data_IF_291703326557
#
_entry.id   IF_291703326557
#
_cell.length_a   1.000
_cell.length_b   1.000
_cell.length_c   1.000
_cell.angle_alpha   90.00
_cell.angle_beta   90.00
_cell.angle_gamma   90.00
#
_symmetry.space_group_name_H-M   'P 1'
#
loop_
_entity.id
_entity.type
_entity.pdbx_description
1 polymer ?
#
# COMPACT_ATOMS: atom_id res chain seq x y z
N UNK A 1 -9.04 -49.45 39.70
CA UNK A 1 -8.95 -48.09 39.91
C UNK A 1 -8.19 -47.58 38.79
N UNK A 2 -6.62 -47.97 39.05
CA UNK A 2 -5.32 -47.61 38.55
C UNK A 2 -5.33 -47.50 36.41
N UNK A 3 -6.47 -48.29 36.03
CA UNK A 3 -6.85 -48.38 34.73
C UNK A 3 -8.07 -47.13 34.27
N UNK A 4 -8.74 -46.53 34.94
CA UNK A 4 -9.67 -46.02 34.84
C UNK A 4 -9.08 -44.52 35.11
N UNK A 5 -7.64 -44.30 35.98
CA UNK A 5 -7.24 -42.91 36.16
C UNK A 5 -6.32 -42.53 35.16
N UNK A 6 -5.82 -43.73 34.41
CA UNK A 6 -4.82 -43.59 33.21
C UNK A 6 -5.65 -43.28 31.91
N UNK A 7 -7.28 -43.28 32.09
CA UNK A 7 -8.36 -43.09 30.76
C UNK A 7 -8.70 -41.55 31.47
N UNK A 8 -9.17 -41.25 32.18
CA UNK A 8 -9.28 -40.04 32.55
C UNK A 8 -8.06 -38.73 32.76
N UNK A 9 -6.52 -39.35 32.57
CA UNK A 9 -6.04 -38.44 32.55
C UNK A 9 -5.09 -38.44 31.16
N UNK A 10 -5.53 -39.44 30.17
CA UNK A 10 -5.51 -39.46 28.61
C UNK A 10 -6.79 -38.34 28.03
N UNK A 11 -7.61 -38.22 28.98
CA UNK A 11 -8.98 -37.44 28.12
C UNK A 11 -8.94 -35.81 28.54
N UNK A 12 -8.41 -35.42 29.59
CA UNK A 12 -8.03 -34.25 30.72
C UNK A 12 -6.79 -33.82 29.36
N UNK A 13 -5.97 -34.60 29.06
CA UNK A 13 -4.98 -33.95 27.67
C UNK A 13 -5.12 -33.70 26.45
N UNK A 14 -6.72 -34.19 26.38
CA UNK A 14 -7.30 -33.94 25.17
C UNK A 14 -7.82 -32.66 24.74
N UNK A 15 -8.75 -32.10 26.09
CA UNK A 15 -9.01 -30.74 26.62
C UNK A 15 -8.18 -29.23 26.47
N UNK A 16 -7.05 -30.05 26.76
CA UNK A 16 -5.66 -28.33 26.51
C UNK A 16 -5.25 -28.52 25.38
N UNK A 17 -6.44 -28.52 24.36
CA UNK A 17 -6.02 -27.65 23.22
C UNK A 17 -5.83 -26.54 23.28
N UNK A 18 -4.25 -25.83 23.28
CA UNK A 18 -4.23 -23.93 23.30
C UNK A 18 -5.46 -23.44 23.05
N UNK A 19 -6.22 -22.53 23.11
CA UNK A 19 -6.64 -21.45 22.59
C UNK A 19 -5.58 -20.77 21.32
N UNK A 20 -5.27 -20.96 20.40
CA UNK A 20 -4.39 -20.22 19.62
C UNK A 20 -5.19 -18.75 19.30
N UNK A 21 -4.83 -17.82 20.32
CA UNK A 21 -4.49 -16.45 19.94
C UNK A 21 -4.74 -15.97 18.63
N UNK A 22 -5.85 -15.72 17.59
CA UNK A 22 -5.07 -15.18 16.40
C UNK A 22 -4.63 -13.83 16.88
N UNK A 23 -3.25 -14.36 16.12
CA UNK A 23 -3.00 -12.41 16.59
C UNK A 23 -3.17 -11.87 15.40
N UNK A 24 -4.17 -11.93 14.29
CA UNK A 24 -4.43 -11.09 13.10
C UNK A 24 -5.81 -11.04 13.00
N UNK A 25 -6.46 -10.78 13.95
CA UNK A 25 -7.64 -10.86 13.93
C UNK A 25 -8.38 -9.10 13.69
N UNK A 26 -7.27 -8.62 14.69
CA UNK A 26 -7.33 -7.07 14.21
C UNK A 26 -6.52 -5.96 13.13
N UNK A 27 -5.87 -7.32 12.33
CA UNK A 27 -5.38 -6.72 11.57
C UNK A 27 -6.46 -6.31 10.09
N UNK A 28 -6.40 -5.47 10.10
CA UNK A 28 -7.38 -5.07 8.53
C UNK A 28 -6.56 -3.91 7.73
N UNK A 29 -6.45 -5.02 6.30
CA UNK A 29 -5.75 -4.53 4.86
C UNK A 29 -7.05 -3.60 4.39
N UNK A 30 -6.66 -2.16 4.52
CA UNK A 30 -6.81 -1.24 3.45
C UNK A 30 -6.71 -0.77 1.82
N UNK A 31 -7.38 -1.31 1.08
CA UNK A 31 -7.38 -1.60 -0.19
C UNK A 31 -7.88 -0.42 -0.74
N UNK A 32 -7.00 0.20 -1.76
CA UNK A 32 -7.87 1.45 -2.46
C UNK A 32 -8.19 1.11 -3.52
N UNK A 33 -9.51 1.66 -4.27
CA UNK A 33 -9.99 1.21 -5.30
C UNK A 33 -9.49 2.55 -6.10
N UNK A 34 -8.28 2.20 -7.54
CA UNK A 34 -8.37 3.14 -8.04
C UNK A 34 -8.92 3.58 -9.51
N UNK A 35 -10.80 2.87 -9.24
CA UNK A 35 -11.22 2.99 -10.33
C UNK A 35 -10.77 2.59 -11.95
N UNK A 36 -11.16 3.61 -13.35
CA UNK A 36 -10.27 3.14 -13.82
C UNK A 36 -8.91 3.26 -14.55
N UNK A 37 -7.95 3.78 -13.44
CA UNK A 37 -6.67 3.52 -13.29
C UNK A 37 -6.20 2.31 -13.27
N UNK A 38 -4.95 2.31 -13.55
CA UNK A 38 -4.15 1.07 -13.90
C UNK A 38 -2.97 1.20 -12.81
N UNK A 39 -2.46 0.06 -11.99
CA UNK A 39 -1.30 -0.42 -11.25
C UNK A 39 0.04 0.40 -12.36
N UNK A 40 0.92 1.12 -11.96
CA UNK A 40 1.97 1.12 -12.82
C UNK A 40 3.23 0.80 -12.08
N UNK A 41 3.18 1.40 -10.95
CA UNK A 41 4.88 0.82 -9.59
C UNK A 41 4.30 0.68 -8.42
N UNK A 42 5.58 0.30 -8.10
CA UNK A 42 5.46 0.51 -6.01
C UNK A 42 6.44 0.37 -5.59
N UNK A 43 6.96 1.02 -4.61
CA UNK A 43 7.95 1.08 -3.71
C UNK A 43 7.40 1.12 -2.07
N UNK A 44 8.95 0.67 -1.80
CA UNK A 44 9.03 0.22 -0.09
C UNK A 44 9.73 1.48 0.51
N UNK A 45 9.31 1.94 1.69
CA UNK A 45 10.27 2.73 2.44
C UNK A 45 10.09 1.93 4.05
N UNK A 46 11.25 1.23 4.26
CA UNK A 46 11.50 0.50 5.63
C UNK A 46 11.82 1.29 6.74
N UNK A 47 12.56 2.51 6.70
CA UNK A 47 12.59 3.12 7.53
C UNK A 47 11.14 4.08 8.06
N UNK A 48 10.39 4.26 7.34
CA UNK A 48 9.06 5.17 7.53
C UNK A 48 7.85 4.05 7.99
N UNK A 49 8.02 2.29 7.47
CA UNK A 49 7.09 1.43 7.38
C UNK A 49 6.19 1.62 6.13
N UNK A 50 6.22 2.44 5.51
CA UNK A 50 5.28 2.64 3.89
C UNK A 50 5.67 1.88 3.05
N UNK A 51 4.46 1.73 2.15
CA UNK A 51 4.29 0.93 1.24
C UNK A 51 3.33 2.27 0.06
N UNK A 52 4.11 2.08 -1.00
CA UNK A 52 3.42 3.28 -1.91
C UNK A 52 2.77 2.29 -3.40
N UNK A 53 1.89 3.03 -3.98
CA UNK A 53 1.40 2.29 -5.29
C UNK A 53 1.16 3.15 -6.28
N UNK A 54 1.51 3.50 -7.35
CA UNK A 54 1.35 4.12 -8.15
C UNK A 54 0.16 3.65 -9.39
N UNK A 55 -0.41 4.18 -9.40
CA UNK A 55 -1.95 4.31 -10.50
C UNK A 55 -1.80 5.29 -11.51
N UNK A 56 -2.29 4.89 -12.69
CA UNK A 56 -2.25 5.81 -13.81
C UNK A 56 -3.31 6.19 -15.30
N UNK A 57 -3.49 6.37 -15.53
CA UNK A 57 -4.14 6.10 -17.11
C UNK A 57 -3.15 6.04 -18.07
N UNK A 58 -3.62 5.94 -19.72
CA UNK A 58 -2.84 5.66 -20.26
C UNK A 58 -2.05 6.61 -20.87
N UNK A 59 -2.17 7.87 -20.86
CA UNK A 59 -1.21 9.00 -21.28
C UNK A 59 0.00 9.27 -19.93
N UNK A 60 -0.44 8.76 -18.61
CA UNK A 60 0.72 8.92 -17.29
C UNK A 60 1.02 7.49 -17.80
N UNK A 61 1.09 6.37 -17.96
CA UNK A 61 1.97 5.26 -18.42
C UNK A 61 3.08 5.74 -19.49
N UNK A 62 2.62 6.19 -20.43
CA UNK A 62 3.34 6.56 -21.54
C UNK A 62 4.61 7.37 -21.54
N UNK A 63 4.09 8.16 -20.49
CA UNK A 63 4.76 9.46 -20.18
C UNK A 63 5.85 9.31 -19.20
N UNK A 64 5.66 7.80 -18.14
CA UNK A 64 6.32 7.39 -17.43
C UNK A 64 7.44 6.77 -17.89
N UNK A 65 7.14 6.09 -19.18
CA UNK A 65 7.65 5.07 -19.79
C UNK A 65 8.71 5.79 -21.04
N UNK A 66 8.66 7.42 -21.18
CA UNK A 66 9.33 8.17 -22.18
C UNK A 66 10.88 7.97 -21.28
N UNK A 67 11.75 9.22 -22.43
CA UNK A 67 12.84 9.83 -22.03
C UNK A 67 12.79 10.78 -21.51
N UNK A 68 12.07 11.61 -21.96
CA UNK A 68 11.71 12.98 -21.26
C UNK A 68 11.28 13.29 -20.23
N UNK A 69 10.76 12.62 -19.63
CA UNK A 69 10.02 12.64 -18.24
C UNK A 69 8.60 13.86 -18.75
N UNK A 70 7.67 14.23 -19.06
CA UNK A 70 7.50 15.19 -19.61
C UNK A 70 5.88 14.13 -19.67
N UNK A 71 4.45 15.06 -18.39
CA UNK A 71 3.66 15.09 -18.52
C UNK A 71 2.56 14.90 -19.70
N UNK A 72 2.10 13.97 -20.36
CA UNK A 72 0.75 14.23 -21.62
C UNK A 72 -0.17 14.85 -21.00
N UNK A 73 -0.86 15.74 -22.29
CA UNK A 73 -2.04 16.48 -21.52
C UNK A 73 -2.96 15.20 -21.21
N UNK A 74 -3.73 15.40 -20.08
CA UNK A 74 -4.50 14.26 -20.10
C UNK A 74 -4.54 13.52 -19.26
N UNK A 75 -3.17 13.33 -18.82
CA UNK A 75 -2.35 12.34 -17.61
C UNK A 75 -3.17 12.42 -16.03
N UNK A 76 -3.39 11.27 -15.87
CA UNK A 76 -3.84 11.16 -14.31
C UNK A 76 -2.93 11.02 -13.47
N UNK A 77 -2.50 10.80 -12.70
CA UNK A 77 -1.45 9.86 -11.91
C UNK A 77 -2.34 10.08 -10.04
N UNK A 78 -2.22 8.62 -9.43
CA UNK A 78 -2.45 8.68 -8.07
C UNK A 78 -1.30 7.88 -7.56
N UNK A 79 -0.16 8.22 -6.71
CA UNK A 79 0.52 7.87 -5.63
C UNK A 79 0.01 7.64 -4.18
N UNK A 80 -0.32 6.63 -3.82
CA UNK A 80 -1.29 6.01 -2.92
C UNK A 80 -0.44 5.35 -1.86
N UNK A 81 -0.55 5.86 -0.68
CA UNK A 81 0.97 5.49 0.47
C UNK A 81 0.08 4.98 1.66
N UNK A 82 0.42 3.29 1.97
CA UNK A 82 0.12 3.10 3.11
C UNK A 82 1.16 2.63 4.52
N UNK A 83 0.59 2.75 5.51
CA UNK A 83 1.59 2.21 6.55
C UNK A 83 1.72 0.48 6.63
N UNK A 84 2.67 0.05 6.40
CA UNK A 84 2.71 -1.42 5.70
C UNK A 84 2.86 -2.13 7.25
N UNK A 85 2.81 -3.44 7.48
CA UNK A 85 3.09 -4.26 8.57
C UNK A 85 3.51 -5.56 8.64
N UNK A 86 4.03 -5.94 9.30
CA UNK A 86 4.46 -7.72 9.00
C UNK A 86 3.01 -8.36 8.45
N UNK A 87 3.16 -9.26 7.65
CA UNK A 87 2.27 -10.32 7.13
C UNK A 87 2.19 -11.33 8.48
N UNK A 88 1.41 -12.15 9.10
CA UNK A 88 1.78 -12.96 10.52
C UNK A 88 1.52 -14.19 9.81
N UNK A 89 0.90 -14.29 8.35
CA UNK A 89 0.95 -15.98 7.37
C UNK A 89 1.84 -16.08 7.00
N UNK A 90 2.57 -14.90 6.81
CA UNK A 90 3.88 -15.15 5.95
C UNK A 90 5.08 -14.72 6.40
N UNK A 91 5.92 -15.71 6.86
CA UNK A 91 7.36 -14.66 7.52
C UNK A 91 8.09 -14.07 6.60
N UNK A 92 8.67 -12.59 6.85
CA UNK A 92 8.91 -11.76 6.16
C UNK A 92 7.97 -11.18 5.02
N UNK A 93 7.05 -11.70 4.80
CA UNK A 93 5.76 -11.09 3.90
C UNK A 93 5.41 -9.42 5.01
N UNK A 94 4.67 -8.16 4.20
CA UNK A 94 4.52 -7.06 4.45
C UNK A 94 2.81 -7.16 4.06
N UNK A 95 2.16 -6.24 4.65
CA UNK A 95 0.83 -6.28 3.90
C UNK A 95 0.38 -4.71 4.01
N UNK A 96 -0.55 -3.96 3.38
CA UNK A 96 -1.07 -2.65 3.04
C UNK A 96 -2.16 -2.90 5.06
N UNK A 97 -1.51 -1.90 6.07
CA UNK A 97 -2.74 -1.38 6.81
C UNK A 97 -3.27 0.03 6.57
N UNK A 98 -2.84 0.93 7.45
CA UNK A 98 -3.38 2.38 7.27
C UNK A 98 -3.27 2.88 6.24
N UNK A 99 -4.10 3.22 5.87
CA UNK A 99 -4.26 4.44 4.25
C UNK A 99 -3.46 5.69 4.67
N UNK A 100 -2.38 6.44 4.36
CA UNK A 100 -1.98 7.91 5.05
C UNK A 100 -2.56 8.89 3.87
N UNK A 101 -2.09 8.21 2.41
CA UNK A 101 -2.07 10.04 1.78
C UNK A 101 -2.54 9.11 0.49
N UNK A 102 -3.25 10.00 -0.59
CA UNK A 102 -3.46 10.11 -1.60
C UNK A 102 -2.62 11.27 -2.57
N UNK A 103 -1.59 11.14 -3.65
CA UNK A 103 -1.23 12.29 -4.06
C UNK A 103 -1.87 11.91 -5.02
N UNK A 104 -2.36 13.02 -5.74
CA UNK A 104 -2.60 13.19 -7.18
C UNK A 104 -2.12 14.14 -8.44
N UNK A 105 -1.38 13.92 -8.98
CA UNK A 105 -1.43 14.59 -10.05
C UNK A 105 -1.88 14.62 -11.75
N UNK A 106 -2.26 15.68 -11.83
CA UNK A 106 -3.32 16.27 -13.22
C UNK A 106 -2.83 16.83 -14.39
N UNK A 107 -2.87 16.74 -15.87
CA UNK A 107 -2.19 17.50 -16.37
C UNK A 107 -3.82 17.78 -17.15
N UNK A 108 -4.11 19.45 -17.26
CA UNK A 108 -5.51 19.61 -18.01
C UNK A 108 -4.58 19.35 -19.39
N UNK A 109 -5.63 19.50 -20.38
CA UNK A 109 -5.26 20.18 -22.12
C UNK A 109 -4.75 21.24 -22.73
N UNK A 110 -4.06 21.87 -21.56
CA UNK A 110 -3.24 22.82 -22.05
C UNK A 110 -1.53 22.52 -21.42
N UNK A 111 -1.23 21.19 -21.13
CA UNK A 111 -0.43 20.70 -20.57
C UNK A 111 -0.19 21.17 -18.75
N UNK A 112 -1.06 21.81 -18.53
CA UNK A 112 -0.71 22.53 -16.90
C UNK A 112 -0.80 21.42 -15.80
N UNK A 113 0.30 21.17 -15.18
CA UNK A 113 0.00 20.10 -13.98
C UNK A 113 -0.41 21.00 -12.79
N UNK A 114 -1.40 20.10 -12.34
CA UNK A 114 -2.41 20.06 -11.29
C UNK A 114 -1.39 18.88 -10.05
N UNK A 115 -1.51 19.05 -8.69
CA UNK A 115 -0.67 18.35 -7.76
C UNK A 115 -1.76 18.77 -6.41
N UNK A 116 -2.87 17.74 -6.25
CA UNK A 116 -3.56 17.66 -4.77
C UNK A 116 -2.67 16.72 -3.60
N UNK A 117 -2.82 16.77 -2.48
CA UNK A 117 -2.76 15.73 -1.39
C UNK A 117 -3.63 15.36 -0.70
N UNK A 118 -4.64 14.42 -0.33
CA UNK A 118 -5.78 14.39 0.53
C UNK A 118 -5.15 13.25 1.76
N UNK A 119 -4.67 13.43 2.90
CA UNK A 119 -4.22 12.78 3.80
C UNK A 119 -5.34 12.64 4.87
N UNK A 120 -5.35 10.93 5.57
CA UNK A 120 -6.23 10.64 6.44
C UNK A 120 -5.31 10.91 7.64
N UNK A 121 -4.43 10.78 8.27
CA UNK A 121 -4.08 11.37 9.15
C UNK A 121 -4.65 12.95 9.99
N UNK A 122 -5.01 12.79 11.04
CA UNK A 122 -5.44 14.52 11.43
C UNK A 122 -4.21 15.53 11.77
N UNK A 123 -3.11 15.39 11.70
CA UNK A 123 -1.85 15.72 12.19
C UNK A 123 -1.95 16.49 10.31
N UNK A 124 -2.05 18.03 10.52
CA UNK A 124 -1.62 19.01 9.69
C UNK A 124 -0.34 18.51 8.48
N UNK A 125 -0.68 17.92 7.07
CA UNK A 125 -0.08 17.83 6.14
C UNK A 125 0.88 18.73 6.18
N UNK A 126 2.50 18.28 6.46
CA UNK A 126 3.45 19.13 5.96
C UNK A 126 3.46 19.61 4.65
N UNK A 127 3.67 20.85 4.95
CA UNK A 127 3.70 21.53 3.80
C UNK A 127 4.74 20.60 2.75
N UNK A 128 5.05 19.93 2.09
CA UNK A 128 5.64 19.36 1.41
C UNK A 128 5.95 20.38 -0.27
N UNK A 129 6.91 20.63 -0.27
CA UNK A 129 7.42 21.30 -1.72
C UNK A 129 6.90 20.49 -2.66
N UNK A 130 5.88 21.15 -3.42
CA UNK A 130 4.73 20.53 -4.37
C UNK A 130 5.66 20.51 -5.85
N UNK A 131 6.76 21.10 -5.64
CA UNK A 131 7.49 20.60 -7.00
C UNK A 131 8.63 19.61 -6.67
N UNK A 132 9.34 19.25 -5.26
CA UNK A 132 9.74 18.21 -5.26
C UNK A 132 8.87 16.67 -5.17
N UNK A 133 7.60 17.11 -4.78
CA UNK A 133 6.41 15.96 -4.65
C UNK A 133 6.56 15.44 -5.76
N UNK A 134 5.77 16.51 -6.86
CA UNK A 134 5.83 16.35 -8.58
C UNK A 134 6.75 15.48 -9.35
N UNK A 135 8.12 15.95 -8.89
CA UNK A 135 9.62 15.48 -9.49
C UNK A 135 9.61 13.88 -8.51
N UNK A 136 9.15 14.01 -7.18
CA UNK A 136 9.48 12.42 -6.81
C UNK A 136 8.33 11.45 -7.46
N UNK A 137 7.29 11.84 -7.51
CA UNK A 137 6.30 11.06 -8.47
C UNK A 137 6.58 10.79 -10.22
N UNK A 138 7.07 11.29 -10.22
CA UNK A 138 7.49 11.52 -11.76
C UNK A 138 8.81 10.63 -12.04
N UNK A 139 9.58 10.37 -10.83
CA UNK A 139 10.55 9.74 -10.80
C UNK A 139 10.22 8.13 -10.48
N UNK A 140 8.85 7.31 -10.57
CA UNK A 140 8.59 6.29 -10.55
C UNK A 140 9.01 5.93 -12.04
N UNK A 141 9.29 4.20 -12.44
CA UNK A 141 9.51 3.90 -13.35
C UNK A 141 8.21 2.56 -13.41
N UNK A 142 7.57 2.63 -14.77
CA UNK A 142 6.87 0.99 -14.61
C UNK A 142 7.41 0.28 -14.68
N UNK A 143 6.65 -0.86 -13.92
CA UNK A 143 7.14 -2.24 -13.26
C UNK A 143 6.85 -3.27 -15.12
N UNK A 144 8.25 -4.12 -14.92
CA UNK A 144 7.98 -4.59 -16.43
C UNK A 144 7.55 -6.19 -15.61
N UNK A 145 6.61 -6.24 -16.51
CA UNK A 145 6.30 -8.18 -16.24
C UNK A 145 6.87 -8.76 -17.46
N UNK A 146 7.61 -9.90 -16.70
CA UNK A 146 7.83 -10.67 -18.16
C UNK A 146 7.18 -11.48 -18.87
#
# INVERSE_FOLDING_TARGET
>A
MRKVLFIILSICSLFTACKIDEPDKDLKRIVFDPGNLKFISTSLNTKKETSSALYGNQEALESLSAADSSLKNGSMIKLVTWKYHDNPQYIGGTITGELLSIETLQTDNTGKISYQIQSTSPTKPVPANQEERIQYIMSYKPVMRP
#
